data_IF_696818279463
#
_entry.id   IF_696818279463
#
_cell.length_a   1.000
_cell.length_b   1.000
_cell.length_c   1.000
_cell.angle_alpha   90.00
_cell.angle_beta   90.00
_cell.angle_gamma   90.00
#
_symmetry.space_group_name_H-M   'P 1'
#
loop_
_entity.id
_entity.type
_entity.pdbx_description
1 polymer ?
#
# COMPACT_ATOMS: atom_id res chain seq x y z
N UNK A 1 -5.50 26.98 -28.36
CA UNK A 1 -4.45 26.91 -28.90
C UNK A 1 -4.47 25.25 -29.59
N UNK A 2 -3.41 24.93 -30.71
CA UNK A 2 -3.49 23.42 -31.25
C UNK A 2 -2.86 22.45 -30.31
N UNK A 3 -1.77 23.05 -28.97
CA UNK A 3 -1.42 22.39 -28.40
C UNK A 3 -2.23 21.76 -27.48
N UNK A 4 -3.22 22.60 -26.77
CA UNK A 4 -4.28 21.80 -26.07
C UNK A 4 -4.95 21.28 -26.56
N UNK A 5 -5.50 21.17 -27.85
CA UNK A 5 -6.62 19.94 -28.92
C UNK A 5 -5.54 18.43 -28.61
N UNK A 6 -4.10 18.91 -29.27
CA UNK A 6 -2.87 17.68 -28.98
C UNK A 6 -3.12 16.95 -27.97
N UNK A 7 -2.81 18.01 -26.35
CA UNK A 7 -2.91 17.18 -25.33
C UNK A 7 -4.49 16.84 -25.00
N UNK A 8 -5.72 17.04 -25.19
CA UNK A 8 -6.59 16.47 -25.11
C UNK A 8 -6.68 15.41 -25.92
N UNK A 9 -6.71 15.40 -27.36
CA UNK A 9 -6.49 13.89 -28.12
C UNK A 9 -5.69 12.80 -27.58
N UNK A 10 -4.04 13.12 -27.08
CA UNK A 10 -3.63 12.44 -26.52
C UNK A 10 -4.24 11.89 -24.74
N UNK A 11 -4.79 12.58 -24.21
CA UNK A 11 -5.51 12.45 -23.26
C UNK A 11 -6.77 11.48 -22.97
N UNK A 12 -7.59 11.65 -24.29
CA UNK A 12 -8.80 10.48 -24.34
C UNK A 12 -8.00 9.70 -25.21
N UNK A 13 -6.97 9.10 -25.88
CA UNK A 13 -6.79 7.79 -26.38
C UNK A 13 -6.06 7.08 -25.18
N UNK A 14 -5.21 8.02 -24.45
CA UNK A 14 -4.87 7.13 -23.07
C UNK A 14 -5.78 6.51 -22.52
N UNK A 15 -6.76 7.40 -22.22
CA UNK A 15 -7.83 6.63 -20.84
C UNK A 15 -8.93 5.57 -21.96
N UNK A 16 -8.82 5.68 -23.30
CA UNK A 16 -9.28 4.73 -23.35
C UNK A 16 -8.94 3.35 -23.84
N UNK A 17 -7.81 3.54 -23.82
CA UNK A 17 -6.88 2.22 -24.17
C UNK A 17 -6.81 1.75 -23.06
N UNK A 18 -6.28 2.47 -21.72
CA UNK A 18 -6.50 2.14 -20.55
C UNK A 18 -7.33 1.09 -19.84
N UNK A 19 -9.00 1.59 -20.38
CA UNK A 19 -10.35 1.27 -20.10
C UNK A 19 -10.60 0.28 -21.13
N UNK A 20 -10.15 -0.13 -22.58
CA UNK A 20 -10.18 -1.18 -22.90
C UNK A 20 -9.22 -2.33 -22.23
N UNK A 21 -7.84 -1.93 -22.32
CA UNK A 21 -7.12 -3.12 -21.62
C UNK A 21 -7.69 -3.38 -20.13
N UNK A 22 -8.14 -2.45 -18.82
CA UNK A 22 -9.07 -3.08 -17.95
C UNK A 22 -9.50 -3.33 -18.36
N UNK A 23 -10.69 -3.93 -18.84
CA UNK A 23 -11.87 -4.26 -19.35
C UNK A 23 -11.49 -5.51 -19.94
N UNK A 24 -10.37 -5.95 -20.65
CA UNK A 24 -9.91 -7.49 -20.86
C UNK A 24 -9.17 -8.11 -20.13
N UNK A 25 -8.31 -7.21 -18.97
CA UNK A 25 -7.89 -8.12 -18.08
C UNK A 25 -8.92 -8.42 -17.06
N UNK A 26 -10.03 -8.36 -17.62
CA UNK A 26 -11.12 -8.55 -16.23
C UNK A 26 -12.61 -8.86 -16.88
N UNK A 27 -12.14 -9.84 -17.55
CA UNK A 27 -13.82 -9.77 -19.14
C UNK A 27 -14.59 -11.02 -18.41
N UNK A 28 -13.94 -12.10 -17.92
CA UNK A 28 -14.50 -13.32 -17.54
C UNK A 28 -14.53 -13.14 -15.88
N UNK A 29 -16.20 -13.24 -15.35
CA UNK A 29 -16.47 -12.73 -13.83
C UNK A 29 -16.07 -13.73 -13.06
N UNK A 30 -15.98 -15.16 -13.85
CA UNK A 30 -15.33 -16.40 -12.83
C UNK A 30 -14.11 -16.08 -12.96
N UNK A 31 -13.07 -16.14 -13.64
CA UNK A 31 -11.76 -16.04 -13.33
C UNK A 31 -11.18 -15.00 -14.48
N UNK A 32 -10.71 -14.28 -14.17
CA UNK A 32 -9.88 -13.61 -14.35
C UNK A 32 -9.15 -13.16 -15.79
N UNK A 33 -9.20 -12.71 -17.04
CA UNK A 33 -7.55 -13.55 -17.65
C UNK A 33 -6.29 -13.05 -16.45
N UNK A 34 -6.38 -11.96 -16.11
CA UNK A 34 -5.30 -11.42 -15.56
C UNK A 34 -4.40 -11.93 -14.63
N UNK A 35 -5.27 -13.44 -13.60
CA UNK A 35 -5.05 -14.12 -12.94
C UNK A 35 -4.32 -15.13 -13.63
N UNK A 36 -3.81 -15.48 -15.08
CA UNK A 36 -3.69 -16.38 -15.76
C UNK A 36 -2.37 -15.87 -16.11
N UNK A 37 -0.66 -16.16 -15.57
CA UNK A 37 0.09 -15.27 -15.21
C UNK A 37 1.06 -16.64 -15.99
N UNK A 38 1.94 -16.63 -16.96
CA UNK A 38 2.33 -14.84 -17.98
C UNK A 38 1.17 -14.59 -18.31
N UNK A 39 0.28 -13.34 -18.38
CA UNK A 39 -0.81 -13.10 -19.17
C UNK A 39 -0.55 -13.20 -20.97
N UNK A 40 -1.46 -13.39 -21.36
CA UNK A 40 -1.36 -14.32 -23.01
C UNK A 40 -2.72 -13.50 -23.61
N UNK A 41 -2.21 -12.85 -24.65
CA UNK A 41 -3.02 -12.45 -26.01
C UNK A 41 -3.14 -13.00 -26.92
N UNK A 42 -4.28 -13.11 -27.55
CA UNK A 42 -4.04 -13.43 -29.63
C UNK A 42 -2.84 -13.38 -30.13
N UNK A 43 -1.93 -14.04 -30.40
CA UNK A 43 -1.19 -13.32 -31.27
C UNK A 43 0.34 -13.07 -30.59
N UNK A 44 0.57 -12.57 -29.19
CA UNK A 44 1.35 -12.46 -28.72
C UNK A 44 2.47 -13.98 -28.52
N UNK A 45 3.66 -13.04 -28.96
CA UNK A 45 4.79 -14.59 -29.24
C UNK A 45 5.79 -14.14 -28.15
N UNK A 46 5.70 -13.22 -27.02
CA UNK A 46 6.72 -13.12 -25.76
C UNK A 46 5.49 -13.19 -24.71
N UNK A 47 5.99 -14.17 -24.02
CA UNK A 47 5.28 -14.37 -22.56
C UNK A 47 6.48 -13.96 -21.49
N UNK A 48 5.91 -13.22 -20.60
CA UNK A 48 6.30 -12.62 -19.65
C UNK A 48 5.97 -12.64 -18.42
N UNK A 49 6.01 -12.45 -16.81
CA UNK A 49 5.90 -11.84 -15.68
C UNK A 49 5.61 -9.93 -15.74
N UNK A 50 6.54 -9.81 -16.58
CA UNK A 50 6.63 -8.22 -16.99
C UNK A 50 5.77 -7.68 -17.25
N UNK A 51 4.78 -8.81 -18.56
CA UNK A 51 4.21 -8.32 -19.41
C UNK A 51 2.53 -8.38 -18.33
N UNK A 52 2.61 -9.26 -17.62
CA UNK A 52 1.44 -9.81 -16.29
C UNK A 52 1.61 -8.13 -15.47
N UNK A 53 2.54 -7.84 -15.35
CA UNK A 53 2.61 -6.63 -13.94
C UNK A 53 2.80 -5.36 -14.83
N UNK A 54 2.53 -5.32 -16.02
CA UNK A 54 2.20 -4.10 -17.28
C UNK A 54 0.96 -4.13 -16.77
N UNK A 55 -0.02 -4.89 -17.29
CA UNK A 55 -1.39 -5.56 -17.19
C UNK A 55 -1.78 -4.90 -15.87
N UNK A 56 -1.46 -5.84 -15.33
CA UNK A 56 -1.83 -5.14 -13.49
C UNK A 56 -1.58 -3.93 -13.55
N UNK A 57 -0.40 -3.00 -13.93
CA UNK A 57 -0.09 -1.63 -13.57
C UNK A 57 -1.47 -0.73 -14.54
N UNK A 58 -2.14 -1.04 -15.28
CA UNK A 58 -3.54 -0.62 -16.45
C UNK A 58 -4.51 -0.84 -15.62
N UNK A 59 -4.24 -2.00 -14.83
CA UNK A 59 -5.68 -1.82 -13.82
C UNK A 59 -5.37 -1.18 -13.27
N UNK A 60 -4.58 -1.24 -11.85
CA UNK A 60 -4.33 -0.12 -10.72
C UNK A 60 -4.47 1.19 -11.16
N UNK A 61 -3.88 1.32 -12.37
CA UNK A 61 -4.42 2.69 -12.51
C UNK A 61 -5.44 3.05 -12.95
N UNK A 62 -6.96 2.58 -13.71
CA UNK A 62 -8.03 2.48 -13.41
C UNK A 62 -9.00 2.05 -11.95
N UNK A 63 -8.28 1.62 -11.38
CA UNK A 63 -8.73 1.50 -10.02
C UNK A 63 -8.51 2.49 -9.02
N UNK A 64 -7.44 3.15 -9.54
CA UNK A 64 -7.31 4.85 -9.31
C UNK A 64 -8.44 5.67 -9.45
N UNK A 65 -8.90 5.72 -10.86
CA UNK A 65 -9.75 6.35 -10.81
C UNK A 65 -11.27 6.19 -10.98
N UNK A 66 -11.35 4.79 -11.14
CA UNK A 66 -13.14 4.34 -10.45
C UNK A 66 -12.92 4.58 -9.53
N UNK A 67 -14.16 3.80 -8.59
CA UNK A 67 -14.28 3.39 -7.14
C UNK A 67 -14.33 1.69 -7.45
N UNK A 68 -13.29 1.19 -6.93
CA UNK A 68 -13.24 -0.21 -7.37
C UNK A 68 -14.16 -0.47 -6.19
N UNK A 69 -14.25 -2.27 -6.68
CA UNK A 69 -14.84 -2.85 -5.49
C UNK A 69 -13.69 -3.73 -4.42
N UNK A 70 -14.56 -4.38 -3.68
CA UNK A 70 -13.60 -4.87 -2.71
C UNK A 70 -13.28 -6.05 -3.08
N UNK A 71 -13.95 -6.63 -4.16
CA UNK A 71 -13.57 -8.24 -4.73
C UNK A 71 -12.35 -7.91 -5.88
N UNK A 72 -12.88 -6.80 -6.90
CA UNK A 72 -12.01 -6.13 -7.81
C UNK A 72 -10.30 -6.10 -7.08
N UNK A 73 -10.06 -5.36 -5.92
CA UNK A 73 -9.22 -4.99 -5.26
C UNK A 73 -8.60 -6.98 -4.61
N UNK A 74 -9.33 -7.33 -3.96
CA UNK A 74 -8.76 -8.42 -3.70
C UNK A 74 -8.10 -9.44 -4.77
N UNK A 75 -8.96 -9.92 -5.89
CA UNK A 75 -8.21 -10.17 -6.72
C UNK A 75 -7.05 -9.63 -6.88
N UNK A 76 -7.42 -8.50 -7.28
CA UNK A 76 -5.75 -7.96 -7.73
C UNK A 76 -4.54 -8.34 -6.80
N UNK A 77 -5.05 -8.16 -5.21
CA UNK A 77 -3.69 -8.66 -4.43
C UNK A 77 -3.13 -9.77 -4.33
N UNK A 78 -3.98 -10.97 -4.77
CA UNK A 78 -3.73 -11.46 -5.50
C UNK A 78 -2.80 -12.21 -6.52
N UNK A 79 -3.02 -11.40 -7.64
CA UNK A 79 -2.36 -11.05 -8.55
C UNK A 79 -0.55 -10.67 -8.36
N UNK A 80 -0.95 -9.75 -7.37
CA UNK A 80 0.06 -8.86 -7.20
C UNK A 80 1.28 -9.88 -5.95
N UNK A 81 0.59 -10.72 -5.63
CA UNK A 81 1.51 -11.77 -4.40
C UNK A 81 1.76 -12.66 -5.29
N UNK A 82 1.51 -13.24 -6.52
CA UNK A 82 1.55 -14.57 -7.53
C UNK A 82 2.65 -13.78 -8.35
N UNK A 83 2.80 -12.23 -8.86
CA UNK A 83 4.15 -12.23 -9.51
C UNK A 83 4.96 -11.88 -8.34
N UNK A 84 4.99 -11.68 -7.60
CA UNK A 84 6.25 -11.41 -6.58
C UNK A 84 6.61 -12.79 -6.61
N UNK A 85 6.24 -13.67 -5.93
CA UNK A 85 6.27 -15.51 -6.06
C UNK A 85 6.89 -15.81 -6.89
N UNK A 86 6.37 -15.63 -8.33
CA UNK A 86 6.86 -15.93 -9.46
C UNK A 86 8.36 -15.16 -10.10
N UNK A 87 8.08 -14.09 -9.43
CA UNK A 87 9.27 -13.21 -9.75
C UNK A 87 10.66 -13.05 -8.88
N UNK A 88 10.34 -14.54 -7.74
CA UNK A 88 11.49 -14.19 -6.93
C UNK A 88 12.00 -13.52 -5.89
N UNK A 89 10.81 -12.71 -5.64
CA UNK A 89 11.14 -11.55 -4.66
C UNK A 89 10.61 -12.28 -3.50
N UNK A 90 9.53 -12.67 -3.20
CA UNK A 90 8.59 -13.79 -1.88
C UNK A 90 9.19 -15.05 -1.71
N UNK A 91 9.52 -15.37 -3.12
CA UNK A 91 10.16 -17.30 -3.00
C UNK A 91 11.69 -17.42 -2.98
N UNK A 92 12.43 -18.30 -2.58
CA UNK A 92 13.58 -18.78 -2.74
C UNK A 92 13.68 -18.91 -4.70
N UNK A 93 14.88 -18.94 -5.08
CA UNK A 93 14.94 -19.24 -6.63
C UNK A 93 15.52 -20.47 -6.56
N UNK A 94 15.20 -21.44 -7.81
CA UNK A 94 15.90 -22.59 -8.00
C UNK A 94 17.22 -22.24 -8.05
N UNK A 95 18.28 -24.02 -8.21
CA UNK A 95 19.18 -23.70 -9.34
C UNK A 95 18.72 -23.53 -10.63
N UNK A 96 19.80 -22.53 -11.27
CA UNK A 96 20.08 -22.03 -12.74
C UNK A 96 18.48 -21.55 -12.97
N UNK A 97 17.84 -20.47 -12.06
CA UNK A 97 16.22 -19.93 -12.08
C UNK A 97 16.62 -18.89 -13.40
N UNK A 98 15.85 -18.89 -14.28
CA UNK A 98 15.77 -18.17 -15.07
C UNK A 98 15.16 -16.69 -14.68
N UNK A 99 14.40 -16.55 -14.40
CA UNK A 99 13.82 -15.25 -13.80
C UNK A 99 14.73 -14.29 -13.13
N UNK A 100 15.55 -14.78 -12.23
CA UNK A 100 16.73 -14.09 -11.63
C UNK A 100 17.87 -13.16 -12.88
N UNK A 101 17.45 -14.30 -14.07
CA UNK A 101 18.35 -13.82 -15.09
C UNK A 101 17.59 -12.32 -15.92
N UNK A 102 15.93 -12.98 -16.11
CA UNK A 102 15.35 -12.18 -17.24
C UNK A 102 14.73 -11.17 -16.68
N UNK A 103 14.01 -11.05 -15.15
CA UNK A 103 13.39 -10.04 -14.85
C UNK A 103 14.46 -8.85 -13.78
N UNK A 104 15.42 -9.26 -13.55
CA UNK A 104 16.58 -8.59 -12.44
C UNK A 104 17.96 -8.48 -13.24
N UNK A 105 18.48 -9.54 -13.90
CA UNK A 105 19.52 -9.38 -14.28
C UNK A 105 20.02 -8.27 -15.59
N UNK A 106 19.03 -8.83 -16.79
CA UNK A 106 19.11 -8.76 -17.90
C UNK A 106 17.89 -7.64 -18.47
N UNK A 107 17.13 -8.06 -17.71
CA UNK A 107 15.15 -7.61 -18.31
C UNK A 107 15.05 -8.09 -19.16
N UNK A 108 13.56 -7.56 -19.77
CA UNK A 108 13.02 -8.27 -20.58
C UNK A 108 12.90 -7.56 -21.86
N UNK A 109 13.84 -7.95 -22.89
CA UNK A 109 14.02 -7.09 -24.24
C UNK A 109 13.41 -7.47 -25.17
N UNK A 110 12.51 -5.94 -25.32
CA UNK A 110 11.53 -5.66 -26.31
C UNK A 110 12.21 -5.50 -27.62
N UNK A 111 11.34 -5.83 -28.66
CA UNK A 111 11.98 -5.58 -30.24
C UNK A 111 11.51 -4.11 -30.15
N UNK A 112 12.32 -3.32 -30.74
CA UNK A 112 11.82 -2.24 -31.47
C UNK A 112 11.14 -2.26 -33.16
N UNK A 113 10.28 -2.86 -33.02
CA UNK A 113 9.74 -2.55 -34.04
C UNK A 113 9.97 -1.59 -35.21
N UNK A 114 10.65 -1.91 -36.63
CA UNK A 114 10.74 -0.92 -37.50
C UNK A 114 12.60 -0.53 -37.56
N UNK A 115 12.93 -1.31 -36.32
CA UNK A 115 14.57 -0.67 -36.48
C UNK A 115 15.40 -1.73 -37.01
N UNK A 116 14.93 -2.27 -37.62
CA UNK A 116 15.26 -3.41 -38.73
C UNK A 116 15.38 -2.66 -40.19
N UNK A 117 14.08 -1.63 -40.05
CA UNK A 117 15.00 -0.75 -41.42
C UNK A 117 15.65 0.75 -41.33
N UNK A 118 16.51 0.36 -40.13
CA UNK A 118 17.64 1.65 -39.67
C UNK A 118 18.55 0.90 -39.73
N UNK A 119 18.66 -0.64 -39.63
CA UNK A 119 20.34 -1.10 -39.68
C UNK A 119 19.66 -2.63 -38.83
N UNK A 120 20.64 -3.46 -37.75
CA UNK A 120 20.44 -4.40 -37.02
C UNK A 120 19.23 -4.08 -35.63
N UNK A 121 18.48 -5.31 -35.69
CA UNK A 121 17.00 -4.86 -35.07
C UNK A 121 17.43 -4.49 -33.84
N UNK A 122 16.83 -3.92 -33.11
CA UNK A 122 17.81 -2.82 -32.23
C UNK A 122 16.36 -3.60 -30.65
N UNK A 123 16.94 -3.71 -29.35
CA UNK A 123 15.92 -4.29 -28.55
C UNK A 123 16.17 -3.07 -27.20
N UNK A 124 14.84 -3.02 -26.22
CA UNK A 124 15.09 -2.13 -25.48
C UNK A 124 14.77 -2.81 -24.06
N UNK A 125 15.63 -2.66 -23.12
CA UNK A 125 15.67 -3.97 -21.97
C UNK A 125 14.92 -3.31 -20.80
N UNK A 126 13.80 -4.05 -20.68
CA UNK A 126 13.18 -3.82 -19.49
C UNK A 126 13.23 -3.76 -17.78
N UNK A 127 14.29 -3.56 -17.13
CA UNK A 127 14.91 -3.94 -15.76
C UNK A 127 13.83 -3.26 -14.63
N UNK A 128 13.60 -2.65 -14.39
CA UNK A 128 12.60 -2.42 -13.21
C UNK A 128 11.28 -2.83 -13.17
N UNK A 129 11.10 -4.51 -13.05
CA UNK A 129 10.30 -5.11 -12.44
C UNK A 129 10.26 -5.04 -10.90
N UNK A 130 10.96 -5.51 -10.08
CA UNK A 130 10.57 -5.16 -8.57
C UNK A 130 10.34 -3.85 -8.37
N UNK A 131 10.67 -2.74 -8.46
CA UNK A 131 10.47 -1.21 -8.87
C UNK A 131 9.31 -0.81 -9.21
N UNK A 132 8.62 -1.50 -10.46
CA UNK A 132 7.14 -1.44 -11.10
C UNK A 132 6.10 -2.44 -9.51
N UNK A 133 6.90 -3.47 -9.47
CA UNK A 133 6.22 -4.25 -8.47
C UNK A 133 5.93 -3.76 -7.27
N UNK A 134 6.90 -3.09 -6.59
CA UNK A 134 6.81 -2.27 -5.25
C UNK A 134 5.52 -0.89 -5.46
N UNK A 135 5.81 -0.29 -6.30
CA UNK A 135 5.36 0.85 -7.43
C UNK A 135 3.67 0.31 -7.05
N UNK A 136 3.05 -0.39 -7.71
CA UNK A 136 2.29 -1.02 -7.82
C UNK A 136 0.92 -1.66 -6.82
N UNK A 137 1.51 -2.15 -5.58
CA UNK A 137 1.44 -2.56 -4.28
C UNK A 137 1.28 -1.64 -3.39
N UNK A 138 2.40 -0.57 -3.61
CA UNK A 138 2.23 0.99 -2.58
C UNK A 138 1.33 1.55 -3.37
N UNK A 139 0.75 1.89 -4.69
CA UNK A 139 -0.72 2.34 -5.24
C UNK A 139 -1.84 1.49 -4.43
N UNK A 140 -1.96 0.57 -4.34
CA UNK A 140 -3.45 -0.79 -4.24
C UNK A 140 -3.19 -0.29 -3.02
N UNK A 141 -2.21 0.05 -2.04
CA UNK A 141 -2.71 0.52 -0.67
C UNK A 141 -3.27 1.36 -0.34
N UNK A 142 -3.01 2.77 -0.69
CA UNK A 142 -3.90 3.78 -1.02
C UNK A 142 -5.43 3.81 -1.39
N UNK A 143 -5.31 2.92 -1.98
CA UNK A 143 -7.20 2.07 -2.42
C UNK A 143 -7.76 1.23 -1.63
N UNK A 144 -7.15 0.40 -0.50
CA UNK A 144 -7.74 -0.74 -0.06
C UNK A 144 -8.68 0.42 1.51
N UNK A 145 -10.17 -0.63 1.03
CA UNK A 145 -10.78 -0.40 2.16
C UNK A 145 -11.01 -1.23 3.05
N UNK A 146 -10.73 -2.61 2.93
CA UNK A 146 -10.30 -3.60 3.77
C UNK A 146 -9.04 -3.65 4.10
N UNK A 147 -9.18 -3.74 5.44
CA UNK A 147 -8.14 -4.28 6.62
C UNK A 147 -7.50 -5.38 5.91
N UNK A 148 -7.86 -6.38 6.03
CA UNK A 148 -7.47 -7.68 5.39
C UNK A 148 -6.78 -7.55 4.03
N UNK A 149 -7.17 -6.67 2.87
CA UNK A 149 -6.31 -6.94 1.93
C UNK A 149 -5.16 -5.51 2.12
N UNK A 150 -5.57 -4.07 2.37
CA UNK A 150 -4.29 -4.00 3.15
C UNK A 150 -3.03 -4.33 3.82
N UNK A 151 -3.46 -5.16 4.92
CA UNK A 151 -2.41 -5.84 5.85
C UNK A 151 -1.41 -6.60 4.92
N UNK A 152 -2.53 -7.17 3.59
CA UNK A 152 -1.77 -8.18 2.64
C UNK A 152 -0.78 -7.57 1.76
N UNK A 153 -0.85 -6.16 1.03
CA UNK A 153 -0.56 -5.32 0.61
C UNK A 153 0.53 -4.76 1.10
N UNK A 154 0.64 -4.37 2.43
CA UNK A 154 1.59 -3.53 3.36
C UNK A 154 2.83 -4.57 3.18
N UNK A 155 3.03 -5.87 3.73
CA UNK A 155 3.42 -6.85 3.97
C UNK A 155 4.07 -7.51 2.46
N UNK A 156 3.41 -7.51 1.51
CA UNK A 156 4.34 -7.58 0.06
C UNK A 156 4.61 -6.36 -0.29
N UNK A 157 4.76 -4.92 0.21
CA UNK A 157 5.20 -4.12 -0.31
C UNK A 157 6.58 -4.02 0.81
N UNK A 158 6.58 -4.19 2.18
CA UNK A 158 7.74 -4.85 2.97
C UNK A 158 8.27 -5.47 2.57
N UNK A 159 8.36 -7.03 1.71
CA UNK A 159 8.95 -8.19 1.17
C UNK A 159 9.83 -7.41 0.02
N UNK A 160 8.96 -6.75 -0.97
CA UNK A 160 9.53 -6.76 -1.93
C UNK A 160 10.38 -5.20 -1.77
N UNK A 161 10.08 -4.21 -0.79
CA UNK A 161 11.34 -3.04 -0.77
C UNK A 161 12.37 -3.51 -0.25
N UNK A 162 12.50 -4.93 1.14
CA UNK A 162 13.77 -5.56 1.77
C UNK A 162 14.27 -6.13 0.42
N UNK A 163 13.72 -6.69 -0.46
CA UNK A 163 14.62 -7.34 -1.60
C UNK A 163 15.37 -6.08 -2.37
N UNK A 164 14.50 -4.97 -2.83
CA UNK A 164 15.10 -3.93 -3.41
C UNK A 164 16.56 -3.52 -2.12
N UNK A 165 16.20 -3.23 -1.03
CA UNK A 165 17.17 -2.84 -0.42
C UNK A 165 18.72 -3.67 0.06
N UNK A 166 18.41 -5.08 -0.71
CA UNK A 166 19.38 -5.78 0.01
C UNK A 166 20.69 -5.27 -1.67
N UNK A 167 19.47 -4.90 -2.95
CA UNK A 167 20.24 -4.72 -4.11
C UNK A 167 20.97 -2.88 -4.00
N UNK A 168 21.13 -2.64 -2.88
CA UNK A 168 21.92 -1.38 -3.02
C UNK A 168 23.34 -1.51 -2.90
N UNK A 169 24.19 -1.05 -3.68
CA UNK A 169 25.75 -0.68 -3.98
C UNK A 169 26.33 -0.37 -2.71
N UNK A 170 27.13 -1.02 -2.24
CA UNK A 170 28.04 -0.30 -0.99
C UNK A 170 28.78 0.31 -1.38
N UNK A 171 29.80 -0.19 -2.24
CA UNK A 171 31.26 0.26 -2.36
C UNK A 171 31.75 0.31 -3.66
N UNK A 172 32.61 0.97 -4.28
CA UNK A 172 33.48 1.28 -5.73
C UNK A 172 32.29 2.74 -5.97
N UNK A 173 32.56 2.52 -7.13
CA UNK A 173 32.03 3.79 -8.05
C UNK A 173 30.28 3.80 -8.50
N UNK A 174 29.24 2.98 -8.05
CA UNK A 174 27.96 2.78 -7.87
C UNK A 174 27.26 3.12 -6.31
N UNK A 175 28.12 3.53 -5.72
CA UNK A 175 28.14 3.71 -3.76
C UNK A 175 26.83 3.87 -3.95
N UNK A 176 25.98 3.78 -2.92
CA UNK A 176 24.62 4.22 -2.85
C UNK A 176 23.50 4.20 -4.09
N UNK A 177 23.77 3.86 -5.15
CA UNK A 177 22.90 3.48 -5.97
C UNK A 177 22.34 1.98 -6.04
N UNK A 178 21.25 1.93 -6.46
CA UNK A 178 20.02 0.21 -6.52
C UNK A 178 20.85 -0.19 -8.37
N UNK A 179 21.45 -1.79 -8.04
CA UNK A 179 21.43 -2.18 -9.00
C UNK A 179 22.35 -3.63 -8.83
N UNK A 180 22.32 -4.00 -7.60
CA UNK A 180 23.20 -5.25 -7.14
C UNK A 180 22.20 -6.25 -7.00
N UNK A 181 22.47 -6.86 -8.41
CA UNK A 181 21.48 -8.61 -8.15
C UNK A 181 21.73 -9.29 -7.50
N UNK A 182 23.31 -9.61 -7.40
CA UNK A 182 23.95 -10.69 -6.57
C UNK A 182 23.91 -10.61 -4.89
N UNK A 183 24.16 -9.03 -4.73
CA UNK A 183 23.41 -9.23 -3.31
C UNK A 183 21.81 -9.67 -2.93
N UNK A 184 21.62 -9.60 -3.76
CA UNK A 184 19.60 -10.25 -3.42
C UNK A 184 20.06 -11.82 -3.80
N UNK A 185 20.69 -12.23 -5.07
CA UNK A 185 20.52 -13.66 -5.30
C UNK A 185 22.44 -14.22 -5.28
N UNK A 186 23.06 -14.17 -3.89
CA UNK A 186 23.85 -14.49 -3.78
C UNK A 186 24.51 -15.85 -4.76
N UNK A 187 24.00 -16.92 -4.99
CA UNK A 187 23.86 -18.03 -5.39
C UNK A 187 23.92 -18.21 -6.91
N UNK A 188 23.05 -17.50 -7.54
CA UNK A 188 22.97 -16.92 -9.30
C UNK A 188 24.02 -16.83 -9.84
N UNK A 189 24.07 -17.43 -10.67
CA UNK A 189 25.38 -17.22 -11.87
C UNK A 189 25.19 -15.54 -12.40
N UNK A 190 25.48 -14.87 -12.06
CA UNK A 190 25.16 -13.25 -12.51
C UNK A 190 26.04 -13.15 -13.42
N UNK A 191 25.95 -13.27 -14.62
CA UNK A 191 26.67 -12.45 -15.77
C UNK A 191 26.98 -10.80 -16.05
N UNK A 192 27.70 -10.33 -15.08
CA UNK A 192 28.38 -8.77 -14.66
C UNK A 192 27.95 -8.49 -16.21
N UNK A 193 26.95 -7.78 -16.05
CA UNK A 193 26.74 -6.43 -17.28
C UNK A 193 28.22 -5.62 -17.70
N UNK A 194 28.05 -5.55 -18.70
CA UNK A 194 29.73 -4.76 -19.33
C UNK A 194 28.63 -3.14 -19.90
N UNK A 195 28.19 -2.85 -18.84
CA UNK A 195 27.51 -1.76 -18.92
C UNK A 195 27.84 -0.69 -18.12
N UNK A 196 27.80 0.79 -18.23
CA UNK A 196 27.82 1.56 -17.22
C UNK A 196 27.08 1.60 -15.76
N UNK A 197 27.26 1.99 -14.45
CA UNK A 197 25.92 1.81 -13.36
C UNK A 197 25.12 3.31 -14.08
N UNK A 198 23.65 1.96 -13.79
CA UNK A 198 23.09 2.92 -14.45
C UNK A 198 22.00 3.68 -13.12
N UNK A 199 21.32 5.17 -13.69
CA UNK A 199 20.26 5.37 -12.23
C UNK A 199 18.78 4.85 -12.34
N UNK A 200 18.49 4.10 -13.52
CA UNK A 200 17.21 4.18 -14.03
C UNK A 200 16.42 2.92 -12.71
N UNK A 201 16.74 2.63 -12.20
CA UNK A 201 16.52 1.63 -10.93
C UNK A 201 16.66 2.84 -9.54
N UNK A 202 17.46 3.22 -9.26
CA UNK A 202 17.64 4.42 -8.36
C UNK A 202 16.03 5.20 -8.43
N UNK A 203 16.16 5.35 -9.95
CA UNK A 203 15.29 6.90 -9.95
C UNK A 203 13.84 5.79 -9.71
N UNK A 204 13.05 4.76 -9.98
CA UNK A 204 12.40 4.41 -9.71
C UNK A 204 12.33 4.08 -8.17
N UNK A 205 13.33 3.53 -7.43
CA UNK A 205 12.87 3.13 -6.19
C UNK A 205 12.81 4.65 -5.58
N UNK A 206 13.66 5.73 -5.98
CA UNK A 206 12.99 7.04 -5.72
C UNK A 206 11.84 7.49 -5.67
N UNK A 207 10.90 7.18 -6.91
CA UNK A 207 9.72 7.62 -7.73
C UNK A 207 8.71 6.85 -6.43
N UNK A 208 8.68 5.57 -5.65
CA UNK A 208 8.03 4.78 -5.19
C UNK A 208 8.47 5.09 -3.26
N UNK A 209 9.59 5.81 -3.21
CA UNK A 209 9.53 6.11 -2.08
C UNK A 209 8.58 7.47 -1.49
N UNK A 210 8.61 8.14 -2.93
CA UNK A 210 7.59 9.36 -2.84
C UNK A 210 6.17 8.78 -2.40
N UNK A 211 5.93 8.35 -3.34
CA UNK A 211 4.61 7.51 -3.56
C UNK A 211 3.98 6.79 -1.76
N UNK A 212 5.31 6.10 -1.58
CA UNK A 212 4.96 5.46 0.25
C UNK A 212 5.29 6.62 1.19
N UNK A 213 5.97 7.74 1.08
CA UNK A 213 5.55 8.84 1.84
C UNK A 213 3.65 9.36 2.12
N UNK A 214 3.48 9.26 0.41
CA UNK A 214 2.21 9.66 0.64
C UNK A 214 1.01 9.18 1.25
N UNK A 215 1.09 7.48 0.86
CA UNK A 215 0.53 6.63 1.50
C UNK A 215 0.43 6.76 2.81
N UNK A 216 1.48 7.13 3.79
CA UNK A 216 1.68 6.64 5.36
C UNK A 216 1.20 7.87 5.72
N UNK A 217 0.83 9.44 4.98
CA UNK A 217 0.06 9.97 5.36
C UNK A 217 -1.04 10.46 5.56
N UNK A 218 -2.01 9.22 5.03
CA UNK A 218 -3.54 8.84 4.88
C UNK A 218 -3.79 8.69 6.46
N UNK A 219 -4.94 8.57 6.66
CA UNK A 219 -5.73 8.10 7.80
C UNK A 219 -5.76 6.55 7.79
N UNK A 220 -5.87 6.04 8.96
CA UNK A 220 -5.59 4.69 8.64
C UNK A 220 -7.52 4.10 8.22
N UNK A 221 -7.45 3.07 7.73
CA UNK A 221 -8.51 2.47 7.37
C UNK A 221 -9.47 2.19 8.78
N UNK A 222 -10.57 2.79 8.18
CA UNK A 222 -11.46 2.81 9.50
C UNK A 222 -12.22 1.57 9.77
N UNK A 223 -11.99 0.63 10.67
CA UNK A 223 -13.03 -0.97 11.34
C UNK A 223 -14.22 0.06 11.50
N UNK A 224 -15.66 -0.41 10.90
CA UNK A 224 -17.25 0.11 11.30
C UNK A 224 -17.33 -0.32 12.86
N UNK A 225 -16.56 -1.39 13.21
CA UNK A 225 -16.91 -2.02 14.42
C UNK A 225 -16.46 -1.16 15.98
N UNK A 226 -15.30 -0.89 15.36
CA UNK A 226 -14.50 -0.13 16.69
C UNK A 226 -15.10 1.56 16.46
N UNK A 227 -15.53 1.82 15.52
CA UNK A 227 -16.41 3.10 15.40
C UNK A 227 -17.81 2.94 16.23
N UNK A 228 -18.63 2.04 15.71
CA UNK A 228 -19.56 1.33 16.36
C UNK A 228 -19.48 1.41 18.19
N UNK A 229 -18.43 0.98 18.44
CA UNK A 229 -17.91 0.37 19.85
C UNK A 229 -17.69 2.22 20.34
N UNK A 230 -16.55 2.50 20.19
CA UNK A 230 -16.51 4.22 19.83
C UNK A 230 -17.12 4.94 20.67
N UNK A 231 -18.54 5.08 19.56
CA UNK A 231 -19.87 5.82 19.41
C UNK A 231 -20.19 5.37 21.20
N UNK A 232 -20.80 3.89 21.53
CA UNK A 232 -21.38 3.77 22.37
C UNK A 232 -20.81 3.87 23.52
N UNK A 233 -19.62 3.97 23.95
CA UNK A 233 -18.80 4.48 25.31
C UNK A 233 -18.64 5.61 25.27
N UNK A 234 -18.75 6.70 24.06
CA UNK A 234 -18.40 8.18 24.28
C UNK A 234 -20.16 8.41 24.71
N UNK A 235 -21.24 7.52 24.55
CA UNK A 235 -22.45 7.67 24.90
C UNK A 235 -22.22 7.81 26.18
N UNK A 236 -21.95 6.77 26.21
CA UNK A 236 -21.89 6.03 28.25
C UNK A 236 -21.23 7.03 29.19
N UNK A 237 -19.94 7.58 28.32
CA UNK A 237 -18.92 8.06 29.60
C UNK A 237 -19.66 9.58 29.18
N UNK A 238 -20.14 9.98 28.36
CA UNK A 238 -20.79 11.54 28.38
C UNK A 238 -21.88 11.20 29.53
N UNK A 239 -23.22 10.67 29.23
CA UNK A 239 -24.05 10.65 30.71
C UNK A 239 -23.66 10.30 32.42
N UNK A 240 -22.36 9.19 32.25
CA UNK A 240 -21.80 9.45 33.88
C UNK A 240 -20.64 10.45 34.24
N UNK A 241 -20.29 10.99 33.20
CA UNK A 241 -19.71 12.66 33.47
C UNK A 241 -21.20 13.24 34.00
N UNK A 242 -22.02 13.47 33.04
CA UNK A 242 -23.26 14.32 33.22
C UNK A 242 -23.68 14.03 35.01
N UNK A 243 -23.79 12.75 35.18
CA UNK A 243 -24.11 12.54 36.38
C UNK A 243 -23.08 12.88 37.29
N UNK A 244 -22.23 12.75 37.45
CA UNK A 244 -20.91 13.13 38.16
C UNK A 244 -20.81 14.51 38.43
N UNK A 245 -20.98 15.35 37.26
CA UNK A 245 -21.30 17.07 37.03
C UNK A 245 -22.32 17.52 38.24
N UNK A 246 -23.16 16.60 38.25
CA UNK A 246 -24.56 17.20 39.10
C UNK A 246 -24.57 16.48 40.41
N UNK A 247 -23.53 15.69 41.16
CA UNK A 247 -23.32 15.62 42.68
C UNK A 247 -22.74 16.59 43.47
N UNK A 248 -23.17 16.58 44.37
CA UNK A 248 -22.68 17.36 45.76
C UNK A 248 -21.06 17.93 45.97
N UNK A 249 -20.32 18.83 45.70
CA UNK A 249 -19.17 19.43 45.72
C UNK A 249 -18.27 18.97 47.15
N UNK A 250 -17.49 17.98 46.73
CA UNK A 250 -16.81 17.13 47.72
C UNK A 250 -15.70 17.81 47.88
N UNK A 251 -15.31 17.88 49.84
CA UNK A 251 -14.45 18.92 50.23
C UNK A 251 -13.07 19.25 49.63
N UNK A 252 -12.32 18.17 48.86
CA UNK A 252 -11.73 18.28 47.91
C UNK A 252 -11.69 19.12 46.65
N UNK A 253 -12.76 19.61 46.40
CA UNK A 253 -13.30 20.76 45.02
C UNK A 253 -12.31 20.79 44.42
N UNK A 254 -10.96 21.20 44.62
CA UNK A 254 -9.51 21.47 43.76
C UNK A 254 -9.16 20.94 42.89
N UNK A 255 -9.04 19.14 43.58
CA UNK A 255 -8.45 17.97 43.34
C UNK A 255 -9.50 17.11 42.23
N UNK A 256 -10.62 17.09 42.57
CA UNK A 256 -11.94 17.05 41.99
C UNK A 256 -12.18 17.61 40.78
N UNK A 257 -12.02 18.92 40.67
CA UNK A 257 -12.50 19.80 39.56
C UNK A 257 -11.44 19.64 38.56
N UNK A 258 -10.04 19.28 38.81
CA UNK A 258 -9.43 19.36 37.90
C UNK A 258 -9.15 17.47 37.41
N UNK A 259 -9.78 16.93 37.88
CA UNK A 259 -9.86 15.15 37.49
C UNK A 259 -11.20 15.42 36.51
N UNK A 260 -12.06 15.97 36.87
CA UNK A 260 -13.61 16.39 35.82
C UNK A 260 -12.94 16.99 34.74
N UNK A 261 -11.83 17.83 35.06
CA UNK A 261 -11.52 18.90 33.72
C UNK A 261 -10.98 17.81 32.57
N UNK A 262 -9.85 16.89 33.28
CA UNK A 262 -8.97 15.99 32.32
C UNK A 262 -10.27 14.92 31.93
N UNK A 263 -11.42 14.61 32.53
CA UNK A 263 -12.04 13.72 31.36
C UNK A 263 -12.96 14.27 30.47
N UNK A 264 -13.59 15.68 30.62
CA UNK A 264 -13.96 16.55 29.73
C UNK A 264 -12.62 16.28 28.49
N UNK A 265 -11.33 16.97 28.94
CA UNK A 265 -10.65 17.13 27.27
C UNK A 265 -10.25 15.93 26.95
N UNK A 266 -10.23 14.41 27.36
CA UNK A 266 -10.45 12.85 26.83
C UNK A 266 -11.62 13.09 25.81
N UNK A 267 -12.37 13.38 26.11
CA UNK A 267 -14.16 12.86 25.75
C UNK A 267 -14.28 13.96 24.16
N UNK A 268 -13.94 14.91 24.74
CA UNK A 268 -13.72 16.04 23.17
C UNK A 268 -12.76 15.53 22.22
N UNK A 269 -11.67 15.34 22.89
CA UNK A 269 -10.38 14.52 21.95
C UNK A 269 -10.96 13.02 21.30
N UNK A 270 -11.75 12.44 22.44
CA UNK A 270 -12.28 10.91 21.80
C UNK A 270 -13.65 11.85 20.70
N UNK A 271 -14.38 12.56 21.22
CA UNK A 271 -15.59 12.67 19.58
C UNK A 271 -15.20 13.39 18.34
N UNK A 272 -13.47 13.94 18.64
CA UNK A 272 -12.59 14.63 17.28
C UNK A 272 -12.36 13.41 16.81
N UNK A 273 -11.83 12.44 17.54
CA UNK A 273 -11.36 11.35 16.47
C UNK A 273 -12.08 10.08 16.03
N UNK A 274 -13.29 10.11 16.87
CA UNK A 274 -14.13 8.78 16.50
C UNK A 274 -14.18 8.25 14.53
N UNK A 275 -14.48 9.56 13.72
CA UNK A 275 -14.26 9.42 12.38
C UNK A 275 -13.28 9.15 11.77
N UNK A 276 -11.80 9.33 12.47
CA UNK A 276 -10.78 9.34 11.82
C UNK A 276 -9.72 8.02 12.40
N UNK A 277 -9.89 8.05 13.77
CA UNK A 277 -9.19 7.54 14.40
C UNK A 277 -9.86 6.40 15.34
N UNK A 278 -10.65 5.45 15.04
CA UNK A 278 -11.61 4.90 15.67
C UNK A 278 -11.35 4.06 17.06
N UNK A 279 -10.34 3.90 16.83
CA UNK A 279 -9.47 3.02 18.40
C UNK A 279 -8.81 3.56 19.20
N UNK A 280 -8.59 4.95 18.80
CA UNK A 280 -7.63 6.15 19.59
C UNK A 280 -8.88 6.56 20.35
N UNK A 281 -9.65 6.66 19.36
CA UNK A 281 -10.87 7.49 20.32
C UNK A 281 -11.51 6.00 21.09
N UNK A 282 -12.11 4.67 21.20
CA UNK A 282 -12.34 4.04 21.81
C UNK A 282 -11.30 3.69 23.39
N UNK A 283 -9.87 3.54 23.13
CA UNK A 283 -8.75 3.93 24.39
C UNK A 283 -9.08 4.95 25.14
N UNK A 284 -9.62 5.92 24.49
CA UNK A 284 -9.83 7.00 25.45
C UNK A 284 -10.82 7.13 26.00
N UNK A 285 -11.94 6.62 25.25
CA UNK A 285 -13.55 6.45 25.86
C UNK A 285 -13.39 5.24 27.35
N UNK A 286 -11.95 4.37 27.35
CA UNK A 286 -12.20 3.18 27.99
C UNK A 286 -11.43 3.66 29.50
N UNK A 287 -10.40 4.44 29.03
CA UNK A 287 -9.81 5.44 30.05
C UNK A 287 -10.51 6.56 31.01
N UNK A 288 -11.65 7.34 30.55
CA UNK A 288 -12.10 7.60 31.02
C UNK A 288 -13.17 7.14 31.59
N UNK A 289 -14.15 5.98 31.48
CA UNK A 289 -14.61 5.23 32.18
C UNK A 289 -14.21 4.49 33.24
N UNK A 290 -13.03 4.72 33.22
CA UNK A 290 -11.96 3.66 34.36
C UNK A 290 -12.05 5.18 35.37
N UNK A 291 -11.86 5.93 34.89
CA UNK A 291 -12.04 7.33 35.86
C UNK A 291 -13.40 7.91 36.50
N UNK A 292 -13.98 7.60 35.48
CA UNK A 292 -15.67 7.75 36.37
C UNK A 292 -16.04 6.52 37.48
N UNK A 293 -15.21 5.19 37.28
CA UNK A 293 -15.50 4.16 38.57
C UNK A 293 -15.01 4.45 39.05
N UNK A 294 -13.79 5.05 39.25
CA UNK A 294 -12.94 5.31 40.39
C UNK A 294 -13.33 6.80 41.32
N UNK A 295 -14.04 7.16 40.56
CA UNK A 295 -14.56 8.79 41.35
C UNK A 295 -16.10 8.05 42.06
N UNK A 296 -16.89 7.33 41.52
CA UNK A 296 -18.10 7.22 41.73
C UNK A 296 -17.56 6.05 43.05
N UNK A 297 -16.65 5.50 43.15
CA UNK A 297 -16.09 4.67 44.24
C UNK A 297 -15.76 5.14 45.12
N UNK A 298 -14.85 6.16 45.35
CA UNK A 298 -14.03 7.33 46.09
C UNK A 298 -15.66 8.03 47.25
N UNK A 299 -16.24 7.96 45.92
CA UNK A 299 -17.87 8.93 46.85
C UNK A 299 -18.65 7.75 47.77
N UNK A 300 -18.85 7.15 46.90
CA UNK A 300 -19.36 5.92 47.91
C UNK A 300 -18.53 5.32 49.32
N UNK A 301 -17.10 5.43 49.07
CA UNK A 301 -16.26 5.22 50.19
C UNK A 301 -16.20 6.14 51.15
N UNK A 302 -16.60 7.51 50.58
CA UNK A 302 -16.76 8.45 51.76
C UNK A 302 -17.67 8.65 52.54
N UNK A 303 -18.95 8.31 51.23
CA UNK A 303 -20.56 8.37 52.16
C UNK A 303 -21.04 7.27 53.39
N UNK A 304 -19.81 6.43 53.22
CA UNK A 304 -20.31 5.28 54.29
C UNK A 304 -19.11 5.01 55.66
N UNK A 305 -18.48 6.10 54.98
CA UNK A 305 -17.30 6.65 56.26
C UNK A 305 -17.55 7.37 57.16
N UNK A 306 -18.73 8.04 56.96
CA UNK A 306 -19.62 8.63 57.72
C UNK A 306 -20.80 8.63 58.79
#
# INVERSE_FOLDING_TARGET
TEQQRLAEALRLRWELTQQYWSRIARFDDDRWPLEDIPWRTTGQKLESEYFSLSVAAILVHDLMRRRATDDDLTRTVGVMERLAERGRITSRMTRDDPMVHELHNMGVALPLQGSERLGPPMTWAMTDFSAQLLKRTVQLCTLSRNLGSHDRLLRLAEDIFDHMWRRRIRDGEGAGLWDNVHAAYPEAEIHKRRVPVSWSITERVTEVMVQAHAMYRQPPIRSLELTELARALLSESAHLLGNEQMEPAPSDAGRHGMQLRNIEVKLRRARTLVDEQPGTAYALTLDVLGQLDSLARAREAADRGV
#
